data_IF_842335317521
#
_entry.id   IF_842335317521
#
_cell.length_a   1.000
_cell.length_b   1.000
_cell.length_c   1.000
_cell.angle_alpha   90.00
_cell.angle_beta   90.00
_cell.angle_gamma   90.00
#
_symmetry.space_group_name_H-M   'P 1'
#
loop_
_entity.id
_entity.type
_entity.pdbx_description
1 polymer ?
#
# COMPACT_ATOMS: atom_id res chain seq x y z
N UNK A 1 6.65 9.35 6.39
CA UNK A 1 7.87 9.31 6.98
C UNK A 1 7.52 10.60 8.05
N UNK A 2 7.55 10.63 9.30
CA UNK A 2 7.52 12.06 10.45
C UNK A 2 9.23 12.99 9.82
N UNK A 3 8.72 13.87 10.39
CA UNK A 3 9.85 14.70 10.43
C UNK A 3 10.83 14.20 11.37
N UNK A 4 10.81 13.72 12.62
CA UNK A 4 11.49 12.78 13.52
C UNK A 4 12.60 11.85 12.88
N UNK A 5 11.82 11.04 12.28
CA UNK A 5 12.93 9.93 11.52
C UNK A 5 12.95 10.68 10.07
N UNK A 6 12.78 11.55 9.67
CA UNK A 6 13.91 12.21 8.39
C UNK A 6 15.27 12.71 9.47
N UNK A 7 15.13 13.51 10.39
CA UNK A 7 16.20 14.24 11.26
C UNK A 7 17.28 13.01 11.34
N UNK A 8 16.66 12.00 11.59
CA UNK A 8 17.83 11.10 11.93
C UNK A 8 18.64 10.33 11.16
N UNK A 9 17.69 10.20 9.76
CA UNK A 9 18.02 9.33 8.66
C UNK A 9 18.90 10.47 7.53
N UNK A 10 18.81 11.67 7.62
CA UNK A 10 19.76 12.30 6.97
C UNK A 10 20.83 13.30 7.86
N UNK A 11 20.97 12.77 8.88
CA UNK A 11 21.74 13.27 10.44
C UNK A 11 21.86 15.20 9.94
N UNK A 12 20.54 15.27 10.47
CA UNK A 12 20.35 16.53 9.92
C UNK A 12 20.87 17.65 11.05
N UNK A 13 20.96 17.65 12.06
CA UNK A 13 21.22 17.84 13.26
C UNK A 13 23.16 18.28 13.29
N UNK A 14 23.57 17.43 12.40
CA UNK A 14 25.06 17.66 12.24
C UNK A 14 25.49 18.60 11.09
N UNK A 15 24.35 18.80 10.23
CA UNK A 15 24.14 19.78 9.17
C UNK A 15 24.86 20.85 9.02
N UNK A 16 25.23 21.70 8.66
CA UNK A 16 25.69 23.49 8.66
C UNK A 16 24.15 24.37 8.73
N UNK A 17 24.23 25.43 9.44
CA UNK A 17 22.52 25.62 9.34
C UNK A 17 21.61 25.84 8.18
N UNK A 18 22.62 26.23 6.68
CA UNK A 18 21.72 26.34 5.84
C UNK A 18 21.43 25.19 5.16
N UNK A 19 22.39 23.63 5.30
CA UNK A 19 21.33 22.50 4.64
C UNK A 19 20.87 21.93 6.01
N UNK A 20 20.80 22.45 6.94
CA UNK A 20 19.38 22.43 7.53
C UNK A 20 18.32 22.63 7.04
N UNK A 21 17.99 23.92 6.87
CA UNK A 21 17.14 24.54 5.99
C UNK A 21 16.57 23.98 5.02
N UNK A 22 18.04 23.78 4.46
CA UNK A 22 17.60 22.87 3.06
C UNK A 22 17.02 21.45 3.00
N UNK A 23 17.30 20.71 3.74
CA UNK A 23 16.73 19.74 4.22
C UNK A 23 15.50 19.43 4.95
N UNK A 24 15.30 20.85 5.53
CA UNK A 24 13.56 21.21 6.33
C UNK A 24 12.59 21.43 4.67
N UNK A 25 13.59 22.09 3.62
CA UNK A 25 12.73 22.89 2.56
C UNK A 25 12.34 21.39 1.89
N UNK A 26 13.17 20.44 1.71
CA UNK A 26 13.10 19.29 1.26
C UNK A 26 12.20 18.30 1.55
N UNK A 27 11.44 18.14 3.11
CA UNK A 27 10.75 17.38 3.62
C UNK A 27 9.78 18.14 3.63
N UNK A 28 9.10 19.41 3.67
CA UNK A 28 8.47 20.16 3.42
C UNK A 28 7.87 19.33 1.93
N UNK A 29 8.65 19.72 1.23
CA UNK A 29 8.07 19.60 -0.28
C UNK A 29 7.93 17.87 -0.73
N UNK A 30 8.42 17.06 0.02
CA UNK A 30 8.59 15.70 -0.77
C UNK A 30 7.56 15.00 0.05
N UNK A 31 7.22 15.25 1.48
CA UNK A 31 6.23 14.25 2.64
C UNK A 31 5.17 15.04 3.01
N UNK A 32 5.27 16.32 3.09
CA UNK A 32 3.69 17.50 2.98
C UNK A 32 3.47 17.99 1.89
N UNK A 33 4.25 17.86 0.72
CA UNK A 33 3.32 18.71 -0.69
C UNK A 33 3.57 20.09 -0.89
N UNK A 34 4.29 20.37 0.06
CA UNK A 34 4.10 21.75 0.38
C UNK A 34 5.49 22.38 -1.34
N UNK A 35 5.10 23.48 -2.44
CA UNK A 35 5.43 23.92 -3.03
C UNK A 35 6.45 24.99 -2.42
N UNK A 36 6.06 25.63 -1.44
CA UNK A 36 6.70 26.99 -0.62
C UNK A 36 6.48 26.79 0.08
N UNK A 37 8.12 27.08 1.25
CA UNK A 37 7.54 26.69 2.50
C UNK A 37 8.31 28.66 3.14
N UNK A 38 7.57 28.35 4.25
CA UNK A 38 7.71 29.69 5.12
C UNK A 38 9.13 29.46 5.77
N UNK A 39 10.24 31.03 5.99
CA UNK A 39 11.41 30.71 6.49
C UNK A 39 11.23 30.64 8.27
N UNK A 40 10.40 31.34 8.41
CA UNK A 40 10.25 31.12 10.54
C UNK A 40 9.59 30.04 10.94
N UNK A 41 8.73 29.56 10.35
CA UNK A 41 8.20 27.79 10.43
C UNK A 41 8.97 27.00 10.24
N UNK A 42 9.53 27.34 9.35
CA UNK A 42 11.14 25.99 9.29
C UNK A 42 12.11 25.90 10.16
N UNK A 43 12.16 27.57 10.60
CA UNK A 43 13.47 27.50 11.70
C UNK A 43 12.37 27.00 12.91
N UNK A 44 11.04 27.18 13.63
CA UNK A 44 10.68 26.70 14.45
C UNK A 44 10.72 25.48 14.64
N UNK A 45 10.56 24.58 13.18
CA UNK A 45 10.65 22.99 13.26
C UNK A 45 11.78 22.74 13.48
N UNK A 46 12.70 23.71 13.07
CA UNK A 46 14.18 23.38 14.01
C UNK A 46 14.96 23.37 15.46
N UNK A 47 13.95 23.53 16.04
CA UNK A 47 14.14 24.20 17.14
C UNK A 47 13.42 22.85 17.87
N UNK A 48 12.19 22.27 17.22
CA UNK A 48 11.61 21.11 17.89
C UNK A 48 12.51 20.18 17.98
N UNK A 49 13.69 19.99 17.31
CA UNK A 49 14.68 18.61 17.16
C UNK A 49 15.85 19.00 17.41
N UNK A 50 15.80 20.06 18.05
CA UNK A 50 17.42 20.83 18.97
C UNK A 50 18.14 21.46 17.61
N UNK A 51 18.17 21.65 16.30
CA UNK A 51 18.61 21.72 15.49
C UNK A 51 18.41 23.27 15.33
N UNK A 52 18.13 24.11 16.27
CA UNK A 52 17.74 25.79 15.83
C UNK A 52 19.06 26.50 15.10
N UNK A 53 18.26 27.48 14.87
CA UNK A 53 19.81 28.20 13.84
C UNK A 53 19.94 29.35 14.82
N UNK A 54 21.09 29.99 15.09
CA UNK A 54 21.53 31.21 15.16
C UNK A 54 21.28 32.51 15.37
N UNK A 55 20.78 32.77 13.78
CA UNK A 55 21.06 34.02 13.51
C UNK A 55 20.03 33.91 11.92
N UNK A 56 19.12 34.41 12.37
CA UNK A 56 17.54 34.37 10.68
C UNK A 56 17.81 35.31 9.81
N UNK A 57 18.79 36.57 9.95
CA UNK A 57 19.06 37.62 9.49
C UNK A 57 20.10 36.93 8.32
N UNK A 58 21.12 36.21 8.68
CA UNK A 58 22.00 35.64 8.12
C UNK A 58 21.76 34.51 6.85
N UNK A 59 20.70 33.58 8.05
CA UNK A 59 20.06 32.81 6.90
C UNK A 59 19.27 33.48 5.69
N UNK A 60 18.53 34.32 6.19
CA UNK A 60 17.99 34.81 4.81
C UNK A 60 18.77 35.42 4.22
N UNK A 61 20.07 36.00 4.08
CA UNK A 61 20.96 36.45 3.26
C UNK A 61 21.52 35.31 2.70
N UNK A 62 21.73 34.04 3.12
CA UNK A 62 22.50 33.41 2.76
C UNK A 62 21.23 32.33 1.68
N UNK A 63 19.65 32.39 1.89
CA UNK A 63 19.15 31.90 1.07
C UNK A 63 18.91 32.80 -0.30
N UNK A 64 19.12 34.25 -0.31
CA UNK A 64 18.88 35.09 -1.26
C UNK A 64 20.46 34.91 -2.28
N UNK A 65 21.52 34.30 -1.75
CA UNK A 65 22.86 34.11 -2.35
C UNK A 65 22.85 33.21 -3.10
N UNK A 66 22.17 31.98 -2.04
CA UNK A 66 22.12 30.64 -2.77
C UNK A 66 21.51 30.64 -3.85
N UNK A 67 21.68 29.20 -4.84
CA UNK A 67 21.35 29.00 -6.17
C UNK A 67 20.16 27.78 -5.69
N UNK A 68 20.32 27.35 -4.56
CA UNK A 68 19.65 26.40 -4.09
C UNK A 68 18.09 26.34 -3.99
N UNK A 69 17.50 27.79 -3.65
CA UNK A 69 16.39 28.68 -3.34
C UNK A 69 16.19 29.51 -4.39
N UNK A 70 15.00 29.87 -4.75
CA UNK A 70 14.23 31.17 -4.94
C UNK A 70 13.17 31.83 -4.17
N UNK A 71 12.63 33.08 -3.99
CA UNK A 71 12.14 33.58 -3.45
C UNK A 71 10.76 33.44 -4.29
N UNK A 72 9.68 33.09 -3.72
CA UNK A 72 8.56 33.61 -4.52
C UNK A 72 7.98 35.12 -4.71
N UNK A 73 7.31 35.76 -5.37
CA UNK A 73 7.60 36.49 -5.59
C UNK A 73 5.44 37.36 -5.46
N UNK A 74 5.21 35.93 -5.22
CA UNK A 74 3.21 36.03 -5.19
C UNK A 74 3.82 36.13 -3.04
N UNK A 75 3.98 35.37 -2.97
CA UNK A 75 4.06 34.76 -1.34
C UNK A 75 4.71 35.52 -0.44
N UNK A 76 6.41 36.02 -1.19
CA UNK A 76 7.45 36.08 -0.12
C UNK A 76 7.96 35.02 0.57
N UNK A 77 7.30 33.69 0.53
CA UNK A 77 7.96 32.39 0.48
C UNK A 77 9.15 31.69 -0.14
N UNK A 78 9.97 30.91 0.39
CA UNK A 78 10.67 30.37 -0.48
C UNK A 78 10.62 29.47 -0.79
N UNK A 79 11.74 28.71 -1.89
CA UNK A 79 11.11 27.42 -2.90
C UNK A 79 12.80 26.74 -3.46
N UNK A 80 12.35 25.71 -2.80
CA UNK A 80 13.82 24.91 -3.28
C UNK A 80 13.81 24.66 -4.36
N UNK A 81 14.59 24.55 -5.32
CA UNK A 81 14.58 24.89 -6.80
C UNK A 81 15.20 22.84 -6.78
N UNK A 82 14.20 23.01 -8.29
CA UNK A 82 14.46 21.34 -8.36
C UNK A 82 15.40 20.36 -8.48
N UNK A 83 16.36 20.98 -9.03
CA UNK A 83 18.06 20.12 -9.38
C UNK A 83 18.81 19.97 -7.77
N UNK A 84 18.40 20.92 -6.62
CA UNK A 84 18.96 20.84 -5.93
C UNK A 84 17.86 19.78 -4.82
N UNK A 85 16.44 19.61 -4.96
CA UNK A 85 15.91 18.75 -4.50
C UNK A 85 16.10 17.39 -5.19
N UNK A 86 16.27 17.41 -6.31
CA UNK A 86 16.71 15.62 -6.82
C UNK A 86 18.41 15.46 -6.84
N UNK A 87 19.25 16.54 -6.41
CA UNK A 87 20.17 16.35 -5.93
C UNK A 87 20.56 15.32 -4.13
N UNK A 88 19.63 16.05 -3.14
CA UNK A 88 19.16 15.67 -2.22
C UNK A 88 18.57 14.35 -2.24
N UNK A 89 17.19 13.87 -2.96
CA UNK A 89 16.65 12.66 -3.21
C UNK A 89 17.47 11.65 -3.68
N UNK A 90 18.92 11.73 -4.72
CA UNK A 90 19.92 11.26 -4.96
C UNK A 90 20.80 10.48 -3.96
N UNK A 91 21.10 11.91 -2.97
CA UNK A 91 22.22 11.34 -1.86
C UNK A 91 21.68 10.72 -0.22
N UNK A 92 20.54 11.12 -0.49
CA UNK A 92 19.33 10.40 0.71
C UNK A 92 18.35 9.06 -0.03
N UNK A 93 19.07 8.54 -1.38
CA UNK A 93 17.98 7.62 -1.75
C UNK A 93 17.67 6.40 -0.71
N UNK A 94 18.43 5.42 -0.28
CA UNK A 94 18.99 4.93 0.47
C UNK A 94 18.08 4.44 2.25
N UNK A 95 18.01 6.04 2.51
CA UNK A 95 17.38 6.21 3.97
C UNK A 95 16.28 6.59 3.67
N UNK A 96 15.57 7.29 2.68
CA UNK A 96 14.56 8.16 2.68
C UNK A 96 13.33 7.19 1.71
N UNK A 97 14.12 5.53 1.27
CA UNK A 97 13.50 4.70 0.50
C UNK A 97 12.05 3.95 1.47
N UNK A 98 10.94 4.23 1.25
CA UNK A 98 9.92 3.71 1.48
C UNK A 98 9.89 1.81 1.52
N UNK A 99 10.55 1.51 2.52
CA UNK A 99 10.47 -0.22 2.13
C UNK A 99 9.04 -1.33 3.09
N UNK A 100 8.25 -0.23 3.34
CA UNK A 100 7.28 -0.61 4.23
C UNK A 100 5.83 -0.46 3.43
N UNK A 101 5.45 0.34 2.94
CA UNK A 101 4.47 1.13 2.36
C UNK A 101 4.81 0.23 0.81
N UNK A 102 3.07 -0.34 0.01
CA UNK A 102 3.10 -0.92 -0.79
C UNK A 102 2.29 -0.08 -1.68
N UNK A 103 2.74 0.38 -2.91
CA UNK A 103 1.91 1.31 -3.83
C UNK A 103 0.76 0.60 -4.58
N UNK A 104 -0.53 0.94 -4.36
CA UNK A 104 -1.38 0.41 -4.46
C UNK A 104 -2.40 1.33 -4.95
N UNK A 105 -3.42 1.28 -5.89
CA UNK A 105 -4.59 2.21 -6.33
C UNK A 105 -5.21 2.19 -7.24
N UNK A 106 -6.29 0.42 -6.88
CA UNK A 106 -7.18 -0.11 -7.58
C UNK A 106 -6.89 -0.85 -9.19
N UNK A 107 -5.73 -1.28 -9.36
CA UNK A 107 -4.96 -1.79 -10.36
C UNK A 107 -5.88 -2.99 -11.02
N UNK A 108 -6.53 -3.66 -9.84
CA UNK A 108 -6.96 -4.75 -10.00
C UNK A 108 -8.18 -5.03 -9.57
N UNK A 109 -8.26 -4.88 -7.54
CA UNK A 109 -9.36 -5.01 -6.95
C UNK A 109 -9.57 -3.29 -6.60
N UNK A 110 -11.02 -3.04 -6.14
CA UNK A 110 -11.21 -1.77 -5.48
C UNK A 110 -10.99 -1.59 -4.33
N UNK A 111 -9.97 -0.86 -3.64
CA UNK A 111 -9.59 -0.38 -2.52
C UNK A 111 -10.81 0.18 -1.48
N UNK A 112 -11.89 0.99 -2.52
CA UNK A 112 -12.61 1.64 -1.55
C UNK A 112 -13.92 0.80 -1.29
N UNK A 113 -13.98 -0.38 -2.12
CA UNK A 113 -15.20 -1.14 -1.62
C UNK A 113 -14.21 -2.39 -0.98
N UNK A 114 -12.86 -2.79 -0.62
CA UNK A 114 -12.48 -3.93 -0.23
C UNK A 114 -11.96 -3.51 1.02
N UNK A 115 -10.57 -2.59 0.87
CA UNK A 115 -9.86 -2.05 1.98
C UNK A 115 -10.99 -1.35 3.37
N UNK A 116 -9.90 -1.15 4.63
CA UNK A 116 -10.53 -0.68 5.71
C UNK A 116 -11.51 -1.58 6.81
N UNK A 117 -11.59 -2.87 6.23
CA UNK A 117 -12.46 -4.21 7.12
C UNK A 117 -11.71 -4.50 7.69
N UNK A 118 -10.46 -5.34 7.68
CA UNK A 118 -9.26 -5.91 8.38
C UNK A 118 -8.05 -5.86 7.78
N UNK A 119 -7.20 -5.69 8.97
CA UNK A 119 -5.78 -4.56 8.47
C UNK A 119 -5.23 -5.75 7.93
N UNK A 120 -5.28 -7.14 7.49
CA UNK A 120 -4.77 -7.89 7.09
C UNK A 120 -5.23 -8.11 5.41
N UNK A 121 -6.25 -8.02 5.19
CA UNK A 121 -7.15 -7.95 4.17
C UNK A 121 -6.36 -7.24 3.38
N UNK A 122 -6.44 -5.91 3.50
CA UNK A 122 -6.07 -4.31 3.43
C UNK A 122 -4.42 -4.26 2.92
N UNK A 123 -3.64 -5.06 3.82
CA UNK A 123 -2.55 -5.34 3.14
C UNK A 123 -2.74 -6.25 1.93
N UNK A 124 -3.36 -7.16 1.68
CA UNK A 124 -3.51 -8.16 0.68
C UNK A 124 -4.10 -7.89 -0.71
N UNK A 125 -4.85 -6.84 -0.21
CA UNK A 125 -5.73 -6.27 -1.50
C UNK A 125 -4.46 -5.23 -2.01
N UNK A 126 -3.66 -4.37 -1.49
CA UNK A 126 -2.29 -3.75 -1.67
C UNK A 126 -1.50 -4.48 -2.27
N UNK A 127 -1.06 -5.56 -1.96
CA UNK A 127 0.02 -6.16 -2.72
C UNK A 127 -0.92 -6.98 -3.96
N UNK A 128 -2.08 -7.38 -4.16
CA UNK A 128 -2.55 -7.75 -5.59
C UNK A 128 -2.51 -6.87 -6.25
N UNK A 129 -3.20 -5.13 -5.81
CA UNK A 129 -3.01 -4.55 -7.28
C UNK A 129 -1.27 -4.15 -7.05
N UNK A 130 -0.67 -4.01 -6.34
CA UNK A 130 1.01 -3.76 -6.59
C UNK A 130 1.50 -5.13 -7.51
N UNK A 131 1.03 -6.08 -7.39
CA UNK A 131 1.89 -7.27 -7.99
C UNK A 131 1.22 -7.31 -9.44
N UNK A 132 -0.40 -7.20 -9.73
CA UNK A 132 -0.62 -6.79 -10.92
C UNK A 132 -0.11 -5.96 -11.64
N UNK A 133 0.02 -4.50 -11.23
CA UNK A 133 0.71 -2.95 -11.34
C UNK A 133 2.40 -3.62 -12.23
N UNK A 134 2.70 -4.45 -11.67
CA UNK A 134 4.39 -4.56 -11.48
C UNK A 134 4.47 -5.69 -12.36
N UNK A 135 3.79 -6.34 -13.33
CA UNK A 135 3.58 -7.49 -13.84
C UNK A 135 4.04 -8.97 -13.69
N UNK A 136 4.20 -9.05 -12.15
CA UNK A 136 4.22 -10.12 -11.38
C UNK A 136 2.65 -11.36 -11.31
N UNK A 137 2.43 -11.60 -11.92
CA UNK A 137 1.28 -12.45 -12.38
C UNK A 137 0.90 -13.42 -11.69
N UNK A 138 2.30 -14.40 -11.74
CA UNK A 138 2.09 -15.52 -10.58
C UNK A 138 1.90 -15.02 -9.19
N UNK A 139 2.23 -13.99 -8.88
CA UNK A 139 2.24 -13.27 -7.10
C UNK A 139 0.98 -13.24 -7.41
N UNK A 140 0.64 -12.63 -8.03
CA UNK A 140 -0.94 -11.89 -8.38
C UNK A 140 -2.20 -13.30 -8.16
N UNK A 141 -2.12 -14.03 -8.94
CA UNK A 141 -2.60 -15.46 -8.97
C UNK A 141 -2.96 -15.97 -7.64
N UNK A 142 -1.57 -15.64 -6.84
CA UNK A 142 -1.49 -16.88 -5.83
C UNK A 142 -2.25 -15.94 -4.46
N UNK A 143 -1.88 -14.66 -4.66
CA UNK A 143 -2.71 -13.13 -3.61
C UNK A 143 -4.24 -13.71 -3.63
N UNK A 144 -4.99 -13.55 -5.28
CA UNK A 144 -5.97 -14.05 -5.14
C UNK A 144 -6.75 -15.19 -5.04
N UNK A 145 -5.81 -16.21 -4.89
CA UNK A 145 -5.84 -17.42 -4.15
C UNK A 145 -6.21 -17.27 -2.89
N UNK A 146 -5.33 -16.70 -1.84
CA UNK A 146 -4.85 -16.49 -1.14
C UNK A 146 -6.40 -16.07 -0.04
N UNK A 147 -6.68 -14.40 -0.76
CA UNK A 147 -7.76 -14.30 -0.90
C UNK A 147 -8.71 -14.53 -0.70
N UNK A 148 -9.34 -15.22 -1.56
CA UNK A 148 -10.26 -16.53 -1.29
C UNK A 148 -10.62 -17.33 -0.69
N UNK A 149 -9.66 -17.92 -0.27
CA UNK A 149 -9.22 -19.13 0.87
C UNK A 149 -9.96 -17.78 2.21
N UNK A 150 -9.30 -17.08 2.66
CA UNK A 150 -9.91 -16.50 3.51
C UNK A 150 -10.92 -16.14 3.49
N UNK A 151 -11.53 -15.73 2.46
CA UNK A 151 -13.34 -14.86 2.54
C UNK A 151 -14.02 -16.36 2.47
N UNK A 152 -13.99 -16.90 2.17
CA UNK A 152 -14.63 -18.26 2.38
C UNK A 152 -14.49 -18.78 3.81
N UNK A 153 -13.02 -18.86 4.65
CA UNK A 153 -13.52 -18.98 6.47
C UNK A 153 -13.99 -18.09 6.91
N UNK A 154 -13.96 -16.35 6.17
CA UNK A 154 -14.17 -16.17 7.17
C UNK A 154 -16.14 -15.97 6.76
N UNK A 155 -16.80 -16.33 6.04
CA UNK A 155 -17.82 -16.60 5.39
C UNK A 155 -18.26 -17.97 6.57
N UNK A 156 -17.71 -19.14 6.40
CA UNK A 156 -18.05 -19.89 7.48
C UNK A 156 -18.46 -19.82 9.21
N UNK A 157 -17.03 -18.54 9.13
CA UNK A 157 -17.15 -18.44 10.62
C UNK A 157 -17.84 -17.48 11.12
N UNK A 158 -18.80 -16.51 10.00
CA UNK A 158 -19.88 -15.74 10.60
C UNK A 158 -21.21 -16.48 10.45
N UNK A 159 -21.39 -17.50 9.50
CA UNK A 159 -22.74 -18.60 9.56
C UNK A 159 -22.44 -19.90 10.82
N UNK A 160 -21.75 -19.75 11.46
CA UNK A 160 -21.38 -20.76 12.35
C UNK A 160 -21.28 -22.41 11.91
N UNK A 161 -20.12 -21.96 11.08
CA UNK A 161 -20.44 -23.65 10.00
C UNK A 161 -18.76 -23.93 10.10
N UNK A 162 -17.67 -23.14 10.86
CA UNK A 162 -16.53 -23.58 10.73
C UNK A 162 -15.61 -25.29 11.16
N UNK A 163 -17.39 -25.57 11.51
CA UNK A 163 -16.33 -26.73 12.33
C UNK A 163 -16.53 -27.57 10.83
N UNK A 164 -17.60 -27.96 9.66
CA UNK A 164 -17.10 -28.38 8.56
C UNK A 164 -16.05 -28.48 7.61
N UNK A 165 -15.25 -27.21 7.95
CA UNK A 165 -14.00 -27.05 7.43
C UNK A 165 -12.70 -26.85 8.17
N UNK A 166 -12.96 -27.62 9.18
CA UNK A 166 -11.54 -27.73 9.89
C UNK A 166 -11.24 -29.58 9.86
N UNK A 167 -10.29 -30.04 10.56
CA UNK A 167 -9.90 -31.57 10.50
C UNK A 167 -9.74 -31.96 11.91
N UNK A 168 -9.34 -32.80 11.71
CA UNK A 168 -9.37 -33.61 13.11
C UNK A 168 -8.65 -32.60 14.49
N UNK A 169 -7.75 -31.86 14.17
CA UNK A 169 -6.59 -30.80 14.57
C UNK A 169 -6.76 -29.80 15.19
N UNK A 170 -7.73 -29.78 14.76
CA UNK A 170 -8.40 -28.28 14.67
C UNK A 170 -8.10 -27.51 13.41
N UNK A 171 -7.40 -27.49 12.53
CA UNK A 171 -6.91 -26.69 11.30
C UNK A 171 -7.70 -26.61 10.29
N UNK A 172 -7.90 -25.47 9.45
CA UNK A 172 -8.30 -25.28 8.12
C UNK A 172 -8.24 -26.54 7.02
N UNK A 173 -9.22 -27.37 6.49
CA UNK A 173 -8.65 -27.78 5.39
C UNK A 173 -8.18 -27.17 4.31
N UNK A 174 -7.81 -27.96 3.55
CA UNK A 174 -6.80 -27.15 2.06
C UNK A 174 -8.12 -26.78 1.19
N UNK A 175 -8.09 -25.53 0.54
CA UNK A 175 -9.07 -24.86 -0.39
C UNK A 175 -10.13 -26.05 -1.17
N UNK A 176 -9.34 -26.81 -1.16
CA UNK A 176 -10.52 -27.61 -2.37
C UNK A 176 -11.57 -28.07 -1.57
N UNK A 177 -11.37 -28.74 -0.19
CA UNK A 177 -12.23 -29.16 0.82
C UNK A 177 -13.30 -27.99 1.18
N UNK A 178 -12.87 -27.00 0.99
CA UNK A 178 -13.36 -25.48 1.64
C UNK A 178 -14.68 -25.08 0.19
N UNK A 179 -14.15 -25.29 -0.95
CA UNK A 179 -14.70 -24.80 -1.81
C UNK A 179 -16.17 -26.09 -1.87
N UNK A 180 -15.53 -27.34 -1.63
CA UNK A 180 -16.35 -28.16 -1.84
C UNK A 180 -17.68 -28.37 -0.69
N UNK A 181 -17.50 -27.32 0.28
CA UNK A 181 -18.00 -27.65 1.52
C UNK A 181 -19.17 -26.33 1.51
N UNK A 182 -18.38 -25.55 0.59
CA UNK A 182 -19.40 -24.03 0.06
C UNK A 182 -20.51 -23.91 -0.83
N UNK A 183 -20.06 -25.12 -2.12
CA UNK A 183 -20.92 -25.40 -2.56
C UNK A 183 -21.75 -26.22 -2.30
N UNK A 184 -21.74 -27.52 -1.55
CA UNK A 184 -22.50 -28.55 -0.66
C UNK A 184 -23.54 -27.77 0.33
N UNK A 185 -22.84 -26.65 0.72
CA UNK A 185 -23.97 -25.86 1.76
C UNK A 185 -24.77 -24.59 1.25
N UNK A 186 -24.64 -24.55 -0.20
CA UNK A 186 -24.77 -23.10 -0.80
C UNK A 186 -26.09 -22.66 -0.48
N UNK A 187 -27.00 -23.39 -0.34
CA UNK A 187 -28.12 -23.09 0.22
C UNK A 187 -28.66 -22.32 1.69
N UNK A 188 -28.23 -23.01 2.49
CA UNK A 188 -28.06 -22.60 3.70
C UNK A 188 -27.12 -21.01 3.99
N UNK A 189 -25.55 -21.43 3.52
CA UNK A 189 -24.85 -20.13 2.78
C UNK A 189 -25.37 -18.96 2.02
N UNK A 190 -26.57 -18.83 1.51
CA UNK A 190 -27.55 -18.72 0.70
C UNK A 190 -26.21 -17.74 -0.73
N UNK A 191 -25.21 -19.28 -1.57
CA UNK A 191 -24.95 -18.15 -2.19
C UNK A 191 -25.74 -18.50 -3.97
N UNK A 192 -24.98 -17.34 -4.72
CA UNK A 192 -25.82 -17.27 -6.21
C UNK A 192 -25.36 -18.26 -6.76
N UNK A 193 -26.08 -18.48 -7.69
CA UNK A 193 -25.89 -19.67 -9.12
C UNK A 193 -24.90 -19.51 -9.97
N UNK A 194 -24.47 -20.60 -10.10
CA UNK A 194 -23.32 -20.74 -10.93
C UNK A 194 -21.97 -21.03 -9.85
N UNK A 195 -22.02 -20.52 -8.57
CA UNK A 195 -20.90 -20.54 -7.89
C UNK A 195 -19.95 -21.68 -7.80
N UNK A 196 -20.39 -22.99 -8.15
CA UNK A 196 -19.59 -23.97 -8.08
C UNK A 196 -18.28 -23.88 -9.90
N UNK A 197 -19.12 -23.50 -10.51
CA UNK A 197 -18.14 -23.61 -12.02
C UNK A 197 -16.78 -22.00 -11.26
N UNK A 198 -17.70 -20.79 -11.12
CA UNK A 198 -16.81 -19.60 -10.35
C UNK A 198 -15.85 -20.25 -9.55
N UNK A 199 -16.11 -20.74 -8.45
CA UNK A 199 -15.06 -20.88 -7.13
C UNK A 199 -14.10 -21.49 -7.81
N UNK A 200 -14.28 -22.57 -8.93
CA UNK A 200 -13.24 -23.88 -9.79
C UNK A 200 -12.24 -22.94 -10.59
N UNK A 201 -13.04 -21.94 -11.31
CA UNK A 201 -11.95 -20.83 -12.32
C UNK A 201 -11.03 -20.34 -11.19
N UNK A 202 -11.74 -19.43 -10.25
CA UNK A 202 -10.54 -18.73 -9.52
C UNK A 202 -9.10 -19.68 -8.82
N UNK A 203 -10.19 -20.42 -7.95
CA UNK A 203 -9.10 -21.89 -7.52
C UNK A 203 -8.10 -22.36 -8.38
N UNK A 204 -8.63 -22.66 -9.19
CA UNK A 204 -8.03 -22.60 -10.64
C UNK A 204 -6.49 -22.36 -10.82
N UNK A 205 -6.86 -21.06 -11.43
CA UNK A 205 -6.24 -19.94 -11.76
C UNK A 205 -4.34 -19.86 -10.56
N UNK A 206 -5.61 -19.85 -9.27
CA UNK A 206 -3.71 -19.72 -8.67
C UNK A 206 -3.28 -20.82 -7.95
N UNK A 207 -4.00 -22.24 -8.22
CA UNK A 207 -3.04 -23.83 -8.26
C UNK A 207 -2.45 -23.82 -9.52
N UNK A 208 -2.44 -23.06 -10.25
CA UNK A 208 -1.49 -23.15 -12.02
C UNK A 208 -0.36 -22.27 -11.84
N UNK A 209 -0.92 -21.10 -10.87
CA UNK A 209 0.61 -20.09 -10.85
C UNK A 209 1.43 -20.55 -9.32
N UNK A 210 1.16 -21.39 -8.54
CA UNK A 210 1.82 -21.94 -7.20
C UNK A 210 2.37 -23.65 -7.66
N UNK A 211 1.66 -24.51 -8.38
CA UNK A 211 1.97 -25.58 -8.99
C UNK A 211 2.50 -26.39 -9.71
N UNK A 212 2.16 -25.26 -11.20
CA UNK A 212 2.50 -26.18 -12.17
C UNK A 212 3.89 -25.78 -13.03
N UNK A 213 4.89 -26.64 -13.40
CA UNK A 213 6.04 -26.37 -13.64
C UNK A 213 6.51 -25.51 -14.77
N UNK A 214 5.17 -25.87 -16.13
CA UNK A 214 5.61 -25.35 -17.16
C UNK A 214 4.41 -24.47 -17.36
N UNK A 215 4.28 -23.56 -16.52
CA UNK A 215 2.96 -22.46 -16.46
C UNK A 215 3.14 -21.61 -16.15
N UNK A 216 3.32 -20.22 -16.78
CA UNK A 216 2.86 -18.82 -16.17
C UNK A 216 2.18 -18.00 -16.58
N UNK A 217 1.58 -17.85 -15.00
CA UNK A 217 0.54 -16.41 -15.52
C UNK A 217 0.80 -15.72 -16.27
N UNK A 218 -0.03 -15.11 -17.32
CA UNK A 218 0.03 -14.15 -18.16
C UNK A 218 -1.43 -13.03 -17.39
N UNK A 219 -1.19 -11.61 -17.86
CA UNK A 219 -2.32 -10.83 -17.86
C UNK A 219 -3.53 -11.19 -18.54
N UNK A 220 -3.72 -11.50 -19.06
CA UNK A 220 -5.06 -12.10 -19.96
C UNK A 220 -5.44 -13.23 -18.80
N UNK A 221 -4.97 -14.58 -18.45
CA UNK A 221 -5.45 -15.51 -17.44
C UNK A 221 -6.25 -14.82 -16.23
N UNK A 222 -5.96 -13.59 -15.85
CA UNK A 222 -6.06 -12.74 -14.71
C UNK A 222 -7.80 -11.66 -15.17
N UNK A 223 -7.25 -11.22 -15.97
CA UNK A 223 -8.60 -10.06 -16.56
C UNK A 223 -9.30 -11.49 -17.21
N UNK A 224 -9.35 -11.98 -17.55
CA UNK A 224 -10.54 -13.22 -18.17
C UNK A 224 -11.19 -13.68 -17.06
N UNK A 225 -10.64 -13.64 -15.92
CA UNK A 225 -11.72 -14.36 -14.75
C UNK A 225 -12.00 -12.87 -14.05
N UNK A 226 -11.30 -11.70 -14.13
CA UNK A 226 -11.33 -10.11 -13.21
C UNK A 226 -13.22 -10.07 -12.35
N UNK A 227 -13.51 -9.88 -13.44
CA UNK A 227 -15.08 -10.01 -13.57
C UNK A 227 -15.99 -10.86 -12.44
N UNK A 228 -15.51 -12.57 -12.25
CA UNK A 228 -16.28 -13.16 -11.97
C UNK A 228 -15.56 -12.85 -10.39
N UNK A 229 -13.56 -13.25 -10.43
CA UNK A 229 -13.40 -12.66 -9.07
C UNK A 229 -14.13 -11.02 -8.42
N UNK A 230 -14.63 -10.22 -8.65
CA UNK A 230 -14.85 -8.72 -8.57
C UNK A 230 -16.43 -9.68 -7.83
N UNK A 231 -16.89 -10.11 -8.61
CA UNK A 231 -18.41 -10.72 -8.31
C UNK A 231 -18.60 -11.46 -7.14
N UNK A 232 -17.83 -12.97 -7.42
CA UNK A 232 -17.43 -13.30 -6.27
C UNK A 232 -17.00 -13.05 -4.50
N UNK A 233 -15.85 -12.29 -5.21
CA UNK A 233 -15.31 -11.43 -3.52
C UNK A 233 -15.95 -10.68 -3.20
N UNK A 234 -16.84 -9.70 -3.70
CA UNK A 234 -17.95 -8.70 -2.69
C UNK A 234 -19.18 -9.78 -2.23
N UNK A 235 -20.16 -10.82 -3.20
CA UNK A 235 -20.74 -11.71 -2.50
C UNK A 235 -20.00 -12.24 -1.46
N UNK A 236 -18.93 -12.56 -1.55
CA UNK A 236 -18.56 -13.10 -0.11
C UNK A 236 -18.25 -12.19 1.41
N UNK A 237 -17.73 -11.01 0.53
CA UNK A 237 -17.41 -9.88 1.89
C UNK A 237 -19.01 -9.50 2.14
N UNK A 238 -20.23 -9.50 1.85
CA UNK A 238 -21.61 -9.68 1.99
C UNK A 238 -21.80 -10.59 2.77
N UNK A 239 -21.50 -11.83 2.62
CA UNK A 239 -21.69 -13.03 3.52
C UNK A 239 -20.93 -13.59 4.99
N UNK A 240 -19.57 -12.81 4.50
CA UNK A 240 -18.87 -12.70 5.96
C UNK A 240 -18.80 -11.68 6.63
N UNK A 241 -19.95 -10.72 6.61
CA UNK A 241 -20.55 -9.45 7.46
C UNK A 241 -19.74 -8.27 6.94
N UNK A 242 -18.72 -8.14 6.02
CA UNK A 242 -17.70 -6.87 6.09
C UNK A 242 -18.29 -5.61 5.11
N UNK A 243 -19.03 -5.77 4.74
CA UNK A 243 -19.62 -5.00 3.99
C UNK A 243 -21.95 -5.43 4.16
N UNK A 244 -22.87 -4.47 4.47
CA UNK A 244 -23.42 -4.12 4.54
C UNK A 244 -24.28 -4.31 3.51
#
# INVERSE_FOLDING_TARGET
MDFKDFVEKTDLCCKTEIERVKLVAFFEMKFENKKEFELNASLERLTTVGAGVSNNSRIKQNLTKSKDFRKSNKTGNWILNANTAKSIQEEFKEQLEDKNSIESNNELLDEKLFSGKRTYLDKLISQVNNTYKNHCYDACAVLLRRIFEIMLILMFENYKLESSIRDNNGDYKMLNNIVEKAVENKNILGLSRGVKEDYEKIRNLGNYAAHRIHYNTRDTDIDDIRQIYRVRLEELYHKAGLIK
#
